data_IF_216011326244
#
_entry.id   IF_216011326244
#
_cell.length_a   1.000
_cell.length_b   1.000
_cell.length_c   1.000
_cell.angle_alpha   90.00
_cell.angle_beta   90.00
_cell.angle_gamma   90.00
#
_symmetry.space_group_name_H-M   'P 1'
#
loop_
_entity.id
_entity.type
_entity.pdbx_description
1 polymer ?
#
# COMPACT_ATOMS: atom_id res chain seq x y z
N UNK A 1 -68.23 -33.97 -1.01
CA UNK A 1 -66.66 -32.62 -1.08
C UNK A 1 -66.58 -32.95 -2.40
N UNK A 2 -67.37 -32.15 -3.88
CA UNK A 2 -66.15 -32.01 -5.12
C UNK A 2 -64.58 -31.38 -5.10
N UNK A 3 -63.60 -32.31 -5.31
CA UNK A 3 -62.86 -31.24 -5.50
C UNK A 3 -62.85 -30.96 -6.99
N UNK A 4 -63.39 -29.56 -7.17
CA UNK A 4 -62.96 -28.78 -8.86
C UNK A 4 -61.31 -28.37 -8.96
N UNK A 5 -61.28 -29.23 -10.01
CA UNK A 5 -59.85 -29.06 -10.41
C UNK A 5 -59.65 -28.40 -11.77
N UNK A 6 -59.79 -27.04 -11.16
CA UNK A 6 -59.42 -26.14 -12.18
C UNK A 6 -58.50 -26.04 -12.95
N UNK A 7 -58.21 -26.70 -14.10
CA UNK A 7 -57.00 -27.16 -15.00
C UNK A 7 -56.43 -25.27 -15.39
N UNK A 8 -55.26 -25.33 -15.16
CA UNK A 8 -54.18 -24.04 -15.58
C UNK A 8 -54.88 -23.94 -17.11
N UNK A 9 -55.57 -22.84 -17.41
CA UNK A 9 -55.37 -22.45 -18.92
C UNK A 9 -54.09 -22.25 -19.22
N UNK A 10 -53.77 -22.06 -20.87
CA UNK A 10 -52.61 -21.85 -21.78
C UNK A 10 -52.30 -20.45 -21.75
N UNK A 11 -53.79 -19.65 -22.27
CA UNK A 11 -53.39 -18.66 -21.67
C UNK A 11 -52.53 -18.08 -20.32
N UNK A 12 -52.89 -18.55 -19.38
CA UNK A 12 -52.21 -18.47 -17.81
C UNK A 12 -51.11 -18.75 -18.06
N UNK A 13 -50.59 -20.27 -18.66
CA UNK A 13 -49.02 -20.32 -18.47
C UNK A 13 -48.28 -19.49 -19.43
N UNK A 14 -48.68 -18.70 -20.68
CA UNK A 14 -47.61 -17.82 -21.31
C UNK A 14 -47.46 -16.47 -20.54
N UNK A 15 -49.12 -16.02 -19.96
CA UNK A 15 -48.27 -15.14 -18.96
C UNK A 15 -48.01 -14.72 -18.02
N UNK A 16 -47.54 -16.04 -17.55
CA UNK A 16 -46.49 -16.63 -15.91
C UNK A 16 -44.84 -16.60 -16.85
N UNK A 17 -45.33 -16.97 -17.54
CA UNK A 17 -43.68 -17.76 -18.43
C UNK A 17 -42.93 -16.00 -18.79
N UNK A 18 -44.13 -15.27 -19.25
CA UNK A 18 -43.61 -13.65 -19.29
C UNK A 18 -43.17 -13.10 -18.88
N UNK A 19 -43.66 -13.35 -17.68
CA UNK A 19 -43.89 -12.30 -16.40
C UNK A 19 -42.42 -12.62 -15.71
N UNK A 20 -42.16 -13.93 -15.62
CA UNK A 20 -41.18 -14.75 -15.16
C UNK A 20 -39.49 -14.69 -16.00
N UNK A 21 -39.76 -14.55 -17.06
CA UNK A 21 -38.54 -13.54 -17.74
C UNK A 21 -38.17 -12.49 -17.49
N UNK A 22 -39.40 -11.65 -17.32
CA UNK A 22 -38.95 -9.93 -17.23
C UNK A 22 -38.26 -10.11 -15.73
N UNK A 23 -38.79 -10.94 -14.62
CA UNK A 23 -37.88 -10.93 -13.34
C UNK A 23 -36.71 -11.57 -13.31
N UNK A 24 -36.54 -12.87 -13.75
CA UNK A 24 -35.18 -13.38 -13.98
C UNK A 24 -34.40 -12.45 -14.58
N UNK A 25 -34.84 -11.71 -15.88
CA UNK A 25 -33.83 -10.86 -16.46
C UNK A 25 -33.42 -9.66 -15.52
N UNK A 26 -34.58 -9.04 -15.11
CA UNK A 26 -34.18 -8.12 -14.01
C UNK A 26 -33.00 -8.17 -12.65
N UNK A 27 -33.33 -9.65 -12.56
CA UNK A 27 -32.49 -10.61 -11.52
C UNK A 27 -31.09 -10.48 -12.14
N UNK A 28 -30.84 -10.88 -12.87
CA UNK A 28 -29.43 -10.88 -13.41
C UNK A 28 -28.89 -9.73 -13.63
N UNK A 29 -28.99 -8.35 -14.24
CA UNK A 29 -28.66 -7.50 -14.37
C UNK A 29 -28.33 -6.27 -12.84
N UNK A 30 -28.84 -6.97 -11.72
CA UNK A 30 -28.95 -6.45 -9.95
C UNK A 30 -27.49 -7.21 -9.85
N UNK A 31 -27.82 -8.89 -10.04
CA UNK A 31 -26.30 -9.50 -9.44
C UNK A 31 -25.24 -8.89 -10.23
N UNK A 32 -25.45 -8.38 -11.42
CA UNK A 32 -24.34 -8.20 -12.06
C UNK A 32 -23.87 -7.28 -11.67
N UNK A 33 -24.45 -5.88 -11.75
CA UNK A 33 -24.14 -4.47 -10.90
C UNK A 33 -24.06 -4.50 -9.53
N UNK A 34 -24.22 -5.83 -8.30
CA UNK A 34 -24.01 -5.97 -7.15
C UNK A 34 -22.81 -6.45 -7.52
N UNK A 35 -21.79 -7.31 -7.66
CA UNK A 35 -20.73 -8.10 -7.88
C UNK A 35 -19.84 -7.42 -8.66
N UNK A 36 -19.97 -6.16 -9.58
CA UNK A 36 -19.34 -5.18 -10.35
C UNK A 36 -18.24 -4.04 -8.49
N UNK A 37 -19.88 -3.84 -8.44
CA UNK A 37 -19.56 -2.81 -7.08
C UNK A 37 -18.95 -3.24 -6.14
N UNK A 38 -19.11 -4.65 -5.71
CA UNK A 38 -18.35 -5.23 -4.86
C UNK A 38 -16.70 -5.88 -4.65
N UNK A 39 -16.72 -5.96 -6.35
CA UNK A 39 -15.18 -5.95 -6.55
C UNK A 39 -14.75 -4.87 -6.47
N UNK A 40 -15.01 -3.51 -6.93
CA UNK A 40 -15.03 -1.92 -6.90
C UNK A 40 -14.42 -1.78 -5.12
N UNK A 41 -15.55 -2.16 -4.12
CA UNK A 41 -15.56 -1.77 -3.38
C UNK A 41 -14.38 -2.65 -2.29
N UNK A 42 -13.77 -4.06 -2.59
CA UNK A 42 -13.22 -4.79 -2.31
C UNK A 42 -11.58 -4.39 -2.19
N UNK A 43 -11.46 -3.82 -3.53
CA UNK A 43 -9.75 -3.66 -3.78
C UNK A 43 -10.02 -2.10 -3.89
N UNK A 44 -10.55 -1.61 -3.34
CA UNK A 44 -10.62 -0.15 -2.60
C UNK A 44 -10.20 -0.48 -1.36
N UNK A 45 -10.53 -0.92 -0.47
CA UNK A 45 -10.24 -1.56 1.29
C UNK A 45 -9.49 -2.36 1.59
N UNK A 46 -8.51 -2.95 0.31
CA UNK A 46 -7.26 -3.56 -0.22
C UNK A 46 -6.05 -2.44 -0.02
N UNK A 47 -6.67 -1.42 -0.95
CA UNK A 47 -5.87 -0.50 -1.32
C UNK A 47 -5.45 0.26 0.03
N UNK A 48 -6.62 0.62 0.92
CA UNK A 48 -6.61 1.72 1.95
C UNK A 48 -5.70 0.75 2.76
N UNK A 49 -5.69 -0.07 2.99
CA UNK A 49 -5.15 -0.94 4.49
C UNK A 49 -3.65 -1.12 4.08
N UNK A 50 -3.53 -1.57 2.87
CA UNK A 50 -2.03 -1.80 2.63
C UNK A 50 -1.62 -0.18 3.09
N UNK A 51 -2.02 0.99 2.43
CA UNK A 51 -0.87 2.03 2.75
C UNK A 51 -1.71 2.42 3.82
N UNK A 52 -2.59 1.97 4.91
CA UNK A 52 -2.17 2.55 6.45
C UNK A 52 -1.01 1.62 7.05
N UNK A 53 -1.02 0.48 6.95
CA UNK A 53 0.25 -0.17 7.06
C UNK A 53 1.37 0.31 7.05
N UNK A 54 1.20 0.72 5.96
CA UNK A 54 2.60 1.67 5.27
C UNK A 54 3.37 2.89 5.85
N UNK A 55 2.49 3.44 5.76
CA UNK A 55 2.15 4.74 7.20
C UNK A 55 2.42 4.39 8.30
N UNK A 56 2.31 3.63 8.71
CA UNK A 56 2.52 3.05 10.21
C UNK A 56 3.76 2.66 10.05
N UNK A 57 4.41 1.70 9.29
CA UNK A 57 5.70 1.25 9.24
C UNK A 57 6.78 2.65 8.91
N UNK A 58 6.25 3.18 8.28
CA UNK A 58 7.41 4.40 7.56
C UNK A 58 7.14 5.26 9.17
N UNK A 59 6.11 5.77 10.01
CA UNK A 59 5.95 6.62 11.06
C UNK A 59 7.03 5.75 11.75
N UNK A 60 7.15 4.53 12.27
CA UNK A 60 8.10 3.73 13.05
C UNK A 60 9.77 4.33 13.03
N UNK A 61 9.56 3.63 11.05
CA UNK A 61 11.11 4.04 11.36
C UNK A 61 11.79 5.29 11.64
N UNK A 62 10.92 6.51 10.90
CA UNK A 62 11.22 7.93 10.78
C UNK A 62 11.26 8.13 12.63
N UNK A 63 10.24 7.67 13.27
CA UNK A 63 10.29 8.31 15.06
C UNK A 63 11.72 7.70 15.85
N UNK A 64 12.49 6.11 15.03
CA UNK A 64 13.74 5.49 15.86
C UNK A 64 14.77 6.43 15.12
N UNK A 65 14.56 7.10 13.89
CA UNK A 65 15.45 7.63 13.15
C UNK A 65 16.10 9.24 13.79
N UNK A 66 17.09 9.98 13.54
CA UNK A 66 17.70 10.49 14.11
C UNK A 66 18.14 11.83 13.23
N UNK A 67 18.03 11.49 11.53
CA UNK A 67 18.13 12.12 10.82
C UNK A 67 17.82 11.73 9.80
N UNK A 68 16.85 12.49 8.61
CA UNK A 68 16.46 12.38 7.66
C UNK A 68 16.89 13.33 6.11
N UNK A 69 17.18 12.29 5.44
CA UNK A 69 17.52 13.00 4.37
C UNK A 69 16.73 12.74 3.26
N UNK A 70 16.79 13.99 1.98
CA UNK A 70 16.13 13.07 0.58
C UNK A 70 17.05 12.50 -0.35
N UNK A 71 17.04 11.38 -0.68
CA UNK A 71 17.53 10.81 -1.64
C UNK A 71 17.65 11.65 -3.15
N UNK A 72 19.05 11.81 -3.79
CA UNK A 72 19.18 12.97 -4.76
C UNK A 72 18.80 11.89 -6.02
N UNK A 73 17.86 12.47 -7.00
CA UNK A 73 17.91 11.33 -7.56
C UNK A 73 18.54 11.34 -9.16
N UNK A 74 19.61 12.35 -8.67
CA UNK A 74 20.87 12.89 -9.79
C UNK A 74 21.71 11.46 -9.75
N UNK A 75 22.00 10.81 -8.52
CA UNK A 75 22.46 10.02 -8.21
C UNK A 75 22.37 8.46 -7.82
N UNK A 76 20.83 8.58 -7.40
CA UNK A 76 20.35 7.39 -7.43
C UNK A 76 19.41 6.77 -8.50
N UNK A 77 19.08 7.80 -9.10
CA UNK A 77 18.17 7.65 -10.42
C UNK A 77 16.36 7.21 -9.86
N UNK A 78 16.38 7.10 -8.73
CA UNK A 78 15.26 7.12 -7.99
C UNK A 78 14.74 8.11 -7.33
N UNK A 79 13.92 8.24 -6.72
CA UNK A 79 13.15 9.37 -5.40
C UNK A 79 12.82 8.35 -4.56
N UNK A 80 13.28 9.31 -3.25
CA UNK A 80 13.04 8.34 -2.13
C UNK A 80 13.54 9.27 -0.96
N UNK A 81 13.64 8.40 0.54
CA UNK A 81 14.11 9.16 1.74
C UNK A 81 15.18 8.56 2.30
N UNK A 82 16.47 9.06 2.92
CA UNK A 82 17.29 7.99 3.93
C UNK A 82 17.17 8.17 5.29
N UNK A 83 16.83 7.74 6.26
CA UNK A 83 16.62 8.11 7.76
C UNK A 83 17.88 7.00 8.17
N UNK A 84 18.57 7.99 9.04
CA UNK A 84 19.55 7.45 9.85
C UNK A 84 19.31 7.00 11.28
N UNK A 85 19.85 5.84 11.57
CA UNK A 85 19.58 5.70 12.79
C UNK A 85 21.60 5.87 13.89
N UNK A 86 21.50 7.02 14.17
CA UNK A 86 22.97 7.07 14.93
C UNK A 86 23.37 6.84 16.01
N UNK A 87 23.76 6.19 16.59
CA UNK A 87 24.20 5.98 18.31
C UNK A 87 24.51 7.19 18.95
N UNK A 88 24.08 7.52 20.03
CA UNK A 88 24.24 8.12 20.95
C UNK A 88 24.07 9.73 20.39
N UNK A 89 22.79 9.71 19.53
CA UNK A 89 22.50 11.24 19.07
C UNK A 89 21.09 11.17 19.34
N UNK A 90 20.08 12.26 20.30
CA UNK A 90 18.90 12.19 20.21
C UNK A 90 18.11 11.92 18.98
N UNK A 91 16.76 10.98 19.29
CA UNK A 91 15.38 10.83 18.35
C UNK A 91 14.26 11.05 19.47
N UNK A 92 13.49 10.76 18.61
CA UNK A 92 12.05 10.69 19.67
C UNK A 92 11.70 9.77 20.35
N UNK A 93 12.42 8.36 19.84
CA UNK A 93 12.30 7.31 20.42
C UNK A 93 13.66 7.31 22.05
N UNK A 94 14.44 8.08 21.72
CA UNK A 94 15.58 7.98 22.84
C UNK A 94 15.86 9.61 22.73
N UNK A 95 15.40 10.79 23.32
CA UNK A 95 15.59 11.79 23.34
C UNK A 95 16.89 12.19 24.07
N UNK A 96 16.99 11.51 25.06
CA UNK A 96 18.48 11.37 25.77
C UNK A 96 19.58 11.52 25.40
N UNK A 97 19.38 10.39 23.79
CA UNK A 97 20.74 10.48 23.29
C UNK A 97 21.88 9.16 23.46
N UNK A 98 21.19 8.46 24.62
CA UNK A 98 21.87 6.82 25.22
C UNK A 98 22.55 6.00 24.44
N UNK A 99 23.75 5.80 24.51
CA UNK A 99 24.22 4.60 23.79
C UNK A 99 23.83 3.71 23.08
N UNK A 100 23.23 3.17 22.42
CA UNK A 100 22.04 1.88 22.14
C UNK A 100 23.61 1.23 21.96
N UNK A 101 23.23 -0.03 22.18
CA UNK A 101 24.21 -1.41 21.41
C UNK A 101 24.46 -1.31 20.11
N UNK A 102 23.68 -1.03 19.45
CA UNK A 102 23.41 -1.11 17.96
C UNK A 102 24.02 -0.44 17.14
N UNK A 103 24.83 -0.54 15.86
CA UNK A 103 25.75 0.30 15.21
C UNK A 103 25.37 0.99 14.55
N UNK A 104 25.69 2.06 14.30
CA UNK A 104 25.12 2.96 13.27
C UNK A 104 24.70 2.36 11.75
N UNK A 105 23.51 2.70 11.48
CA UNK A 105 22.76 2.18 10.62
C UNK A 105 21.79 3.16 9.50
N UNK A 106 21.41 2.98 8.31
CA UNK A 106 20.51 3.74 7.82
C UNK A 106 19.15 2.83 6.79
N UNK A 107 18.13 3.19 6.62
CA UNK A 107 16.84 2.92 5.76
C UNK A 107 16.48 3.95 4.98
N UNK A 108 16.94 3.22 3.57
CA UNK A 108 16.44 3.69 2.75
C UNK A 108 15.06 3.35 2.05
N UNK A 109 14.17 4.49 1.50
CA UNK A 109 12.96 4.13 1.04
C UNK A 109 12.80 4.90 -0.45
N UNK A 110 12.77 4.27 -0.89
CA UNK A 110 12.10 4.65 -2.45
C UNK A 110 11.21 4.45 -3.58
N UNK A 111 11.08 4.55 -4.60
CA UNK A 111 10.26 4.48 -5.36
C UNK A 111 10.96 4.21 -6.50
N UNK A 112 10.62 2.69 -7.16
CA UNK A 112 11.09 2.20 -8.53
C UNK A 112 10.60 3.63 -9.76
N UNK A 113 11.87 3.22 -10.33
CA UNK A 113 12.03 4.11 -11.24
C UNK A 113 10.62 4.55 -12.56
N UNK A 114 9.80 2.76 -12.52
CA UNK A 114 8.88 3.23 -13.37
C UNK A 114 7.19 3.71 -12.43
N UNK A 115 7.41 4.28 -11.18
CA UNK A 115 6.56 4.40 -10.47
C UNK A 115 5.99 3.59 -10.10
N UNK A 116 5.45 2.59 -9.02
CA UNK A 116 4.01 2.19 -8.95
C UNK A 116 4.43 0.94 -7.84
N UNK A 117 5.84 0.95 -7.20
CA UNK A 117 6.29 0.28 -6.19
C UNK A 117 6.92 0.57 -5.28
N UNK A 118 7.16 0.37 -3.98
CA UNK A 118 7.64 1.24 -2.82
C UNK A 118 8.70 0.25 -2.05
N UNK A 119 9.96 0.18 -2.19
CA UNK A 119 11.01 -0.67 -1.50
C UNK A 119 11.61 -0.07 -0.66
N UNK A 120 11.98 -0.91 0.34
CA UNK A 120 12.64 -0.43 1.82
C UNK A 120 14.35 -1.29 1.17
N UNK A 121 15.11 -0.87 2.29
CA UNK A 121 16.63 -1.23 2.55
C UNK A 121 16.84 -0.94 3.94
N UNK A 122 17.61 -1.95 4.48
CA UNK A 122 18.54 -1.18 5.93
C UNK A 122 19.66 -1.83 5.24
N UNK A 123 20.65 -0.85 5.82
CA UNK A 123 22.26 -1.05 5.58
C UNK A 123 23.03 -0.83 6.92
N UNK A 124 23.97 -1.06 6.87
CA UNK A 124 24.68 -0.91 8.11
C UNK A 124 25.77 0.34 7.45
N UNK A 125 25.85 1.12 8.27
CA UNK A 125 26.43 2.59 7.96
C UNK A 125 28.02 2.51 8.97
N UNK A 126 28.94 3.07 8.48
CA UNK A 126 30.68 2.80 9.15
C UNK A 126 30.63 4.37 9.90
N UNK A 127 30.17 5.16 8.59
CA UNK A 127 30.17 6.45 9.37
C UNK A 127 29.24 7.00 8.73
N UNK A 128 28.11 7.60 8.98
CA UNK A 128 26.85 8.54 9.09
C UNK A 128 27.23 9.65 7.98
N UNK A 129 28.56 10.38 8.59
CA UNK A 129 28.77 11.87 7.66
C UNK A 129 29.41 11.94 6.63
N UNK A 130 30.28 10.60 5.94
CA UNK A 130 31.04 10.15 4.77
C UNK A 130 29.99 9.54 4.05
N UNK A 131 28.87 8.58 4.74
CA UNK A 131 28.12 8.06 3.99
C UNK A 131 27.75 7.84 2.75
N UNK A 132 28.32 7.66 1.46
CA UNK A 132 27.85 7.85 0.11
C UNK A 132 27.34 7.05 -0.12
N UNK A 133 27.09 5.73 0.47
CA UNK A 133 26.62 4.43 -0.17
C UNK A 133 24.81 4.41 -1.19
N UNK A 134 24.96 4.33 -2.39
CA UNK A 134 23.91 4.29 -3.32
C UNK A 134 23.17 3.16 -3.28
N UNK A 135 21.84 3.39 -3.30
CA UNK A 135 21.38 2.27 -3.75
C UNK A 135 21.40 2.19 -5.04
N UNK A 136 21.30 0.56 -5.58
CA UNK A 136 21.06 0.22 -7.22
C UNK A 136 19.52 0.15 -7.47
N UNK A 137 19.04 0.40 -8.23
CA UNK A 137 17.29 0.25 -8.57
C UNK A 137 17.92 -1.49 -9.45
N UNK A 138 18.77 -1.28 -10.18
CA UNK A 138 18.80 -2.73 -10.91
C UNK A 138 19.31 -3.88 -10.09
N UNK A 139 19.87 -3.60 -8.59
CA UNK A 139 20.61 -4.81 -8.16
C UNK A 139 19.51 -4.72 -6.51
N UNK A 140 19.10 -3.94 -6.15
CA UNK A 140 17.92 -3.45 -4.75
C UNK A 140 16.53 -3.96 -5.39
N UNK A 141 15.89 -3.44 -6.35
CA UNK A 141 14.86 -3.79 -6.69
C UNK A 141 13.79 -5.24 -6.61
N UNK A 142 14.22 -5.72 -5.82
CA UNK A 142 13.81 -7.24 -5.49
C UNK A 142 12.86 -7.27 -4.67
N UNK A 143 11.93 -8.56 -4.74
CA UNK A 143 10.73 -8.86 -3.87
C UNK A 143 10.62 -8.74 -2.10
N UNK A 144 11.80 -8.97 -1.81
CA UNK A 144 12.33 -8.68 -0.55
C UNK A 144 12.74 -7.36 0.23
N UNK A 145 12.73 -6.55 -0.79
CA UNK A 145 12.99 -5.37 -0.59
C UNK A 145 11.44 -4.73 -0.61
N UNK A 146 10.46 -5.21 -0.97
CA UNK A 146 8.87 -4.69 -1.84
C UNK A 146 8.53 -4.53 -0.32
N UNK A 147 7.60 -3.30 -0.01
CA UNK A 147 6.86 -3.11 0.92
C UNK A 147 5.54 -2.57 0.57
N UNK A 148 5.60 -2.02 -0.91
CA UNK A 148 4.11 -1.58 -1.62
C UNK A 148 3.93 -1.60 -2.91
N UNK A 149 2.80 -1.42 -3.07
CA UNK A 149 2.41 -1.89 -4.57
C UNK A 149 1.51 -0.47 -4.88
N UNK A 150 1.56 -0.21 -5.89
CA UNK A 150 0.11 1.30 -6.52
C UNK A 150 0.90 2.56 -5.85
N UNK A 151 2.03 2.46 -5.68
CA UNK A 151 2.43 4.39 -5.08
C UNK A 151 2.42 5.10 -6.09
N UNK A 152 1.98 5.66 -6.32
CA UNK A 152 2.12 6.83 -7.47
C UNK A 152 2.58 8.01 -7.24
N UNK A 153 3.39 8.53 -5.72
CA UNK A 153 3.82 9.25 -5.70
C UNK A 153 4.35 8.98 -4.54
N UNK A 154 5.74 9.48 -3.52
CA UNK A 154 5.97 10.05 -2.21
C UNK A 154 6.98 11.13 -2.59
N UNK A 155 6.00 12.12 -1.32
CA UNK A 155 6.71 12.89 -1.14
C UNK A 155 6.80 13.50 -0.01
N UNK A 156 7.66 13.93 0.90
CA UNK A 156 8.20 13.89 1.98
C UNK A 156 8.85 15.22 1.80
N UNK A 157 8.20 16.24 3.03
CA UNK A 157 8.16 17.44 3.08
C UNK A 157 9.11 17.32 4.67
N UNK A 158 10.78 17.41 4.42
CA UNK A 158 11.29 17.16 6.00
C UNK A 158 11.13 18.45 6.96
N UNK A 159 10.45 18.57 7.62
CA UNK A 159 10.90 19.58 8.75
C UNK A 159 12.11 19.44 9.57
N UNK A 160 12.97 19.67 9.17
CA UNK A 160 14.05 19.90 10.26
C UNK A 160 13.97 20.82 11.20
N UNK A 161 13.82 20.14 12.44
CA UNK A 161 13.85 20.51 13.58
C UNK A 161 15.65 20.61 13.83
N UNK A 162 15.73 21.88 13.66
CA UNK A 162 16.86 22.94 14.04
C UNK A 162 16.77 23.11 15.55
#
# INVERSE_FOLDING_TARGET
MRKDHSGITFVELIIAIAISTIIFGAAILFLGMAHKNYNHASAQIDLQSESQILMEQIGMWVMEGNRVEKLDPSVSGVEGIVIYKIPGTPSITNPAGAAAPEAASKRVIWISAGGKKLYTKKMAVADPKTDTTVISAATDEVQENLIGEYVTAFTGTCLLYT
#
